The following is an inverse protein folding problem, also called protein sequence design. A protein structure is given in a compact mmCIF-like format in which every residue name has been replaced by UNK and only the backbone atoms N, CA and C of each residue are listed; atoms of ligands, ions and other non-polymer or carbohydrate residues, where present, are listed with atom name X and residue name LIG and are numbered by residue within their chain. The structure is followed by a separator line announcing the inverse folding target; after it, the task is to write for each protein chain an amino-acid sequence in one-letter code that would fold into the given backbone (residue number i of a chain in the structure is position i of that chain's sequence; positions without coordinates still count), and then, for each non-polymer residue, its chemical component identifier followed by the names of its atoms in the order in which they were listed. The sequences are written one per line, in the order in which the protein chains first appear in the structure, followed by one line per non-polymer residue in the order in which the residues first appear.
data_IF_715709162432
#
_entry.id   IF_715709162432
#
_cell.length_a   1.000
_cell.length_b   1.000
_cell.length_c   1.000
_cell.angle_alpha   90.00
_cell.angle_beta   90.00
_cell.angle_gamma   90.00
#
_symmetry.space_group_name_H-M   'P 1'
#
loop_
_entity.id
_entity.type
_entity.pdbx_description
1 polymer ?
#
# COMPACT_ATOMS: atom_id res chain seq x y z
N UNK A 1 15.47 5.94 18.34
CA UNK A 1 15.16 5.74 17.08
C UNK A 1 14.25 5.22 16.57
N UNK A 2 13.00 5.67 16.40
CA UNK A 2 12.09 5.50 15.10
C UNK A 2 12.08 4.89 14.28
N UNK A 3 13.33 5.51 13.70
CA UNK A 3 13.00 5.05 12.02
C UNK A 3 14.11 4.09 11.76
N UNK A 4 15.15 3.77 13.03
CA UNK A 4 16.06 2.59 12.50
C UNK A 4 15.36 1.32 11.90
N UNK A 5 14.37 1.28 12.19
CA UNK A 5 13.61 0.08 11.50
C UNK A 5 12.68 0.10 10.42
N UNK A 6 12.60 0.90 9.61
CA UNK A 6 11.92 0.96 8.31
C UNK A 6 12.57 -0.13 7.23
N UNK A 7 11.77 -0.91 7.00
CA UNK A 7 12.31 -1.88 5.88
C UNK A 7 12.43 -1.38 4.18
N UNK A 8 11.05 -0.22 4.08
CA UNK A 8 11.97 0.43 3.03
C UNK A 8 10.84 1.34 2.83
N UNK A 9 11.25 2.43 1.96
CA UNK A 9 10.42 3.79 1.56
C UNK A 9 10.63 4.12 0.03
N UNK A 10 9.58 4.42 -0.51
CA UNK A 10 9.08 4.50 -1.92
C UNK A 10 8.57 5.70 -2.32
N UNK A 11 8.96 6.47 -3.13
CA UNK A 11 7.97 7.32 -3.85
C UNK A 11 6.80 6.92 -4.19
N UNK A 12 5.57 8.06 -3.98
CA UNK A 12 4.61 7.43 -4.98
C UNK A 12 3.97 8.35 -6.34
N UNK A 13 3.41 8.21 -7.04
CA UNK A 13 2.50 9.37 -8.18
C UNK A 13 1.97 10.39 -7.35
N UNK A 14 1.59 9.66 -6.34
CA UNK A 14 0.79 11.33 -5.49
C UNK A 14 1.52 12.20 -5.19
N UNK A 15 2.88 12.17 -5.24
CA UNK A 15 4.27 13.08 -4.56
C UNK A 15 4.70 12.76 -3.24
N UNK A 16 4.20 12.35 -2.86
CA UNK A 16 4.95 11.43 -1.17
C UNK A 16 4.72 10.49 -0.93
N UNK A 17 6.09 10.13 -0.37
CA UNK A 17 6.59 8.79 0.09
C UNK A 17 5.62 8.00 1.19
N UNK A 18 6.13 6.59 0.65
CA UNK A 18 5.53 5.71 2.09
C UNK A 18 6.11 4.79 2.46
N UNK A 19 6.21 4.97 3.63
CA UNK A 19 7.18 4.35 4.21
C UNK A 19 6.89 2.93 5.18
N UNK A 20 7.51 1.96 5.28
CA UNK A 20 7.06 0.68 5.61
C UNK A 20 8.03 0.50 6.81
N UNK A 21 7.42 0.03 8.01
CA UNK A 21 8.48 -0.26 9.21
C UNK A 21 8.67 -1.73 9.29
N UNK A 22 9.67 -2.24 9.58
CA UNK A 22 9.70 -3.93 9.96
C UNK A 22 8.67 -4.29 10.70
N UNK A 23 7.97 -3.84 11.90
CA UNK A 23 6.86 -4.13 12.64
C UNK A 23 5.48 -4.22 12.34
N UNK A 24 5.75 -2.89 11.36
CA UNK A 24 4.46 -3.11 10.52
C UNK A 24 4.40 -4.40 9.51
N UNK A 25 5.41 -4.56 8.48
CA UNK A 25 5.23 -5.76 7.99
C UNK A 25 5.07 -7.04 8.63
N UNK A 26 5.62 -6.96 9.74
CA UNK A 26 5.55 -8.63 10.75
C UNK A 26 4.23 -8.55 10.83
N UNK A 27 3.50 -7.48 11.74
CA UNK A 27 2.08 -7.76 11.84
C UNK A 27 1.65 -7.81 10.81
N UNK A 28 1.33 -6.97 9.63
CA UNK A 28 0.43 -7.69 8.39
C UNK A 28 0.94 -9.48 7.84
N UNK A 29 2.28 -9.58 8.00
CA UNK A 29 2.42 -11.23 7.38
C UNK A 29 2.26 -12.13 8.62
N UNK A 30 1.98 -12.20 9.86
CA UNK A 30 1.79 -13.17 10.85
C UNK A 30 0.66 -12.53 11.61
N UNK A 31 -0.25 -11.55 11.36
CA UNK A 31 -1.56 -11.60 11.64
C UNK A 31 -3.01 -11.22 10.91
N UNK A 32 -2.33 -10.48 9.75
CA UNK A 32 -3.43 -9.55 8.94
C UNK A 32 -4.12 -10.58 7.60
N UNK A 33 -2.60 -10.97 7.28
CA UNK A 33 -2.60 -11.28 5.56
C UNK A 33 -1.12 -11.89 5.56
N UNK A 34 -1.28 -13.27 6.35
CA UNK A 34 0.01 -14.33 6.28
C UNK A 34 0.45 -14.67 5.01
N UNK A 35 -0.89 -14.61 3.57
CA UNK A 35 -0.19 -14.91 2.48
C UNK A 35 0.96 -13.81 2.00
N UNK A 36 0.91 -12.65 2.29
CA UNK A 36 2.11 -11.65 1.94
C UNK A 36 2.95 -12.24 2.51
N UNK A 37 3.52 -13.10 3.34
CA UNK A 37 4.80 -13.26 3.28
C UNK A 37 5.27 -13.36 2.08
N UNK A 38 7.08 -12.80 2.30
CA UNK A 38 7.67 -12.71 1.12
C UNK A 38 7.23 -11.67 0.28
N UNK A 39 6.58 -11.02 0.38
CA UNK A 39 5.91 -10.25 -1.00
C UNK A 39 5.98 -8.99 -0.69
N UNK A 40 7.38 -8.76 -0.43
CA UNK A 40 7.74 -7.06 -0.23
C UNK A 40 7.89 -6.38 -1.61
N UNK A 41 8.51 -7.24 -2.52
CA UNK A 41 8.39 -6.14 -3.59
C UNK A 41 6.78 -6.47 -4.69
N UNK A 42 6.34 -7.13 -4.49
CA UNK A 42 5.02 -7.02 -4.75
C UNK A 42 4.26 -5.67 -4.01
N UNK A 43 4.17 -5.19 -2.80
CA UNK A 43 4.09 -4.01 -2.13
C UNK A 43 4.73 -2.77 -3.10
N UNK A 44 5.76 -3.25 -3.09
CA UNK A 44 6.97 -1.62 -3.24
C UNK A 44 6.23 -1.25 -4.70
N UNK A 45 6.17 -2.74 -5.64
CA UNK A 45 5.60 -1.95 -6.91
C UNK A 45 4.35 -1.47 -6.74
N UNK A 46 3.43 -1.67 -5.99
CA UNK A 46 1.92 -1.32 -5.76
C UNK A 46 2.32 -0.18 -5.30
N UNK A 47 2.74 0.70 -4.32
CA UNK A 47 3.35 1.81 -4.37
C UNK A 47 4.10 2.79 -5.37
N UNK A 48 4.52 2.32 -5.60
CA UNK A 48 5.84 3.08 -6.62
C UNK A 48 5.46 3.16 -7.96
N UNK A 49 4.59 2.19 -8.48
CA UNK A 49 3.64 2.18 -9.78
C UNK A 49 2.49 1.30 -10.00
N UNK A 50 1.57 2.01 -9.06
CA UNK A 50 -0.03 1.50 -9.45
C UNK A 50 -0.20 1.65 -10.50
N UNK A 51 -1.35 0.76 -10.87
CA UNK A 51 -2.02 0.63 -11.45
C UNK A 51 -3.61 1.50 -11.67
N UNK A 52 -3.89 1.96 -10.37
CA UNK A 52 -4.69 2.81 -10.11
C UNK A 52 -4.57 3.07 -8.79
N UNK A 53 -4.76 4.43 -8.17
CA UNK A 53 -4.95 4.51 -6.56
C UNK A 53 -5.99 5.01 -5.86
N UNK A 54 -7.26 4.52 -5.19
CA UNK A 54 -8.45 5.17 -4.69
C UNK A 54 -8.52 5.70 -3.13
N UNK A 55 -9.19 6.59 -3.11
CA UNK A 55 -9.13 7.45 -1.86
C UNK A 55 -10.50 6.76 -0.66
N UNK A 56 -10.08 5.69 0.49
CA UNK A 56 -11.12 5.16 1.17
C UNK A 56 -12.52 6.50 0.98
N UNK A 57 -13.75 5.97 1.05
CA UNK A 57 -14.67 6.64 1.08
C UNK A 57 -14.65 6.85 3.07
N UNK A 58 -14.33 6.33 3.44
CA UNK A 58 -14.72 6.48 4.67
C UNK A 58 -13.61 7.18 5.94
N UNK A 59 -12.38 7.40 4.91
CA UNK A 59 -11.13 7.83 5.25
C UNK A 59 -10.20 8.92 4.16
N UNK A 60 -10.67 9.98 4.03
CA UNK A 60 -9.83 10.83 2.71
C UNK A 60 -8.36 10.76 2.92
N UNK A 61 -7.77 9.99 3.72
CA UNK A 61 -5.99 10.24 4.35
C UNK A 61 -5.89 8.73 4.18
N UNK A 62 -6.91 7.82 3.70
CA UNK A 62 -6.66 6.68 3.30
C UNK A 62 -7.00 6.19 1.83
N UNK A 63 -5.17 5.69 1.42
CA UNK A 63 -5.45 5.44 -0.14
C UNK A 63 -5.14 4.15 -0.05
N UNK A 64 -5.41 3.43 -1.32
CA UNK A 64 -5.51 1.92 -1.53
C UNK A 64 -4.75 2.19 -2.74
N UNK A 65 -3.39 1.61 -2.54
CA UNK A 65 -2.80 1.56 -4.69
C UNK A 65 -2.94 -0.02 -5.02
N UNK A 66 -3.10 0.36 -5.90
CA UNK A 66 -3.66 -1.49 -6.48
C UNK A 66 -2.52 -1.94 -7.92
N UNK A 67 -2.55 -2.88 -7.67
CA UNK A 67 -1.02 -3.33 -8.70
C UNK A 67 -1.45 -4.55 -9.41
N UNK A 68 -1.91 -4.88 -10.34
CA UNK A 68 -2.55 -6.08 -11.73
C UNK A 68 -0.82 -6.73 -11.34
N UNK A 69 -1.38 -8.31 -10.82
CA UNK A 69 0.02 -8.76 -10.99
C UNK A 69 -0.07 -10.13 -12.20
N UNK A 70 -1.74 -10.22 -12.43
CA UNK A 70 -2.42 -11.35 -13.68
C UNK A 70 -3.53 -11.17 -13.66
N UNK A 71 -4.33 -11.76 -14.49
CA UNK A 71 -5.57 -11.66 -14.73
C UNK A 71 -6.37 -11.47 -13.78
N UNK A 72 -7.25 -10.44 -13.79
CA UNK A 72 -8.22 -10.08 -12.52
C UNK A 72 -7.59 -10.68 -10.97
N UNK A 73 -6.43 -10.45 -10.65
CA UNK A 73 -5.47 -10.54 -9.79
C UNK A 73 -4.76 -9.33 -9.48
N UNK A 74 -5.10 -8.54 -8.36
CA UNK A 74 -4.13 -7.33 -8.06
C UNK A 74 -3.73 -7.45 -6.65
N UNK A 75 -2.70 -6.86 -6.26
CA UNK A 75 -2.12 -6.44 -5.05
C UNK A 75 -2.78 -5.20 -4.53
N UNK A 76 -3.30 -4.96 -3.05
CA UNK A 76 -3.56 -3.66 -2.65
C UNK A 76 -2.67 -3.37 -1.64
N UNK A 77 -1.90 -2.13 -1.84
CA UNK A 77 -1.22 -1.68 -0.82
C UNK A 77 -1.86 -0.33 -0.13
N UNK A 78 -2.37 -0.23 1.66
CA UNK A 78 -3.15 0.59 1.99
C UNK A 78 -2.16 1.03 2.52
N UNK A 79 -2.17 2.51 2.09
CA UNK A 79 -1.54 3.82 3.19
C UNK A 79 -1.98 4.84 4.29
N UNK A 80 -1.95 5.31 4.94
CA UNK A 80 -2.55 6.38 5.52
C UNK A 80 -1.04 7.56 4.88
N UNK A 81 -2.00 8.68 4.82
CA UNK A 81 -1.41 9.91 4.63
C UNK A 81 -1.30 10.77 5.56
N UNK A 82 0.01 11.39 6.37
CA UNK A 82 0.20 12.48 7.40
C UNK A 82 0.82 13.69 6.17
N UNK A 83 0.25 14.70 6.47
CA UNK A 83 0.89 15.99 5.80
C UNK A 83 1.32 15.38 4.25
N UNK A 84 2.65 15.54 4.20
CA UNK A 84 3.56 15.08 3.25
C UNK A 84 4.28 13.80 3.38
N UNK A 85 4.09 12.66 3.43
CA UNK A 85 4.26 11.12 4.06
C UNK A 85 3.01 10.57 4.25
N UNK A 86 3.54 9.28 4.13
CA UNK A 86 2.20 8.24 4.22
C UNK A 86 3.28 7.13 4.85
N UNK A 87 2.40 6.15 5.04
CA UNK A 87 2.58 5.15 6.13
C UNK A 87 1.68 3.85 5.80
N UNK A 88 2.66 2.87 5.82
CA UNK A 88 1.94 1.68 5.09
C UNK A 88 0.91 0.90 6.28
N UNK A 89 -0.55 0.46 6.39
CA UNK A 89 -1.12 0.56 6.98
C UNK A 89 -1.31 -1.35 7.09
N UNK A 90 -1.84 -1.68 5.17
CA UNK A 90 -1.65 -2.99 5.81
C UNK A 90 -1.64 -3.17 3.75
N UNK A 91 -1.87 -5.02 3.42
CA UNK A 91 -1.82 -5.06 2.25
C UNK A 91 -1.98 -6.34 1.81
N UNK A 92 -2.65 -6.83 0.98
CA UNK A 92 -3.43 -8.04 0.74
C UNK A 92 -3.57 -8.43 -0.93
N UNK A 93 -3.93 -9.19 -1.18
CA UNK A 93 -3.64 -10.17 -2.67
C UNK A 93 -5.74 -9.98 -2.68
N UNK A 94 -5.62 -9.01 -3.84
CA UNK A 94 -7.22 -9.35 -4.14
C UNK A 94 -7.87 -9.17 -5.90
N UNK A 95 -9.51 -9.81 -5.91
CA UNK A 95 -9.52 -10.27 -7.01
C UNK A 95 -10.45 -9.32 -7.85
N UNK A 96 -10.78 -7.87 -6.98
CA UNK A 96 -11.55 -6.67 -7.52
C UNK A 96 -10.78 -5.32 -7.24
N UNK A 97 -11.15 -4.65 -7.84
CA UNK A 97 -10.51 -2.98 -6.95
C UNK A 97 -12.07 -2.68 -7.16
N UNK A 98 -12.89 -2.27 -6.05
CA UNK A 98 -14.42 -2.18 -5.74
C UNK A 98 -14.23 -1.02 -4.85
N UNK A 99 -12.94 -0.96 -4.07
CA UNK A 99 -13.60 -0.05 -2.55
C UNK A 99 -12.64 2.00 -3.43
N UNK A 100 -13.34 2.97 -2.22
CA UNK A 100 -13.42 3.81 -2.79
C UNK A 100 -13.33 4.35 -4.01
N UNK A 101 -13.05 5.87 -3.95
CA UNK A 101 -13.18 6.85 -5.35
C UNK A 101 -11.49 6.60 -6.15
N UNK A 102 -11.25 7.05 -7.14
CA UNK A 102 -10.40 7.12 -7.96
C UNK A 102 -9.51 8.13 -8.03
N UNK A 103 -8.44 8.50 -7.45
CA UNK A 103 -7.64 9.59 -7.39
C UNK A 103 -6.84 9.39 -8.25
N UNK A 104 -5.97 8.29 -8.90
CA UNK A 104 -5.21 8.24 -9.98
C UNK A 104 -5.00 7.32 -10.74
N UNK A 105 -5.24 6.72 -11.79
CA UNK A 105 -4.19 8.37 -12.70
C UNK A 105 -6.17 9.05 -13.16
N UNK A 106 -5.71 10.86 -12.98
CA UNK A 106 -6.87 11.71 -12.78
C UNK A 106 -7.01 11.90 -14.17
#
# INVERSE_FOLDING_TARGET
MPDADVLFEVATPLGFPVRVTRARWELITTIKHPVMVGRESSVRLALESPDEIRQSRGDSQVLLFYKAEEARRWVCAVARQARDQGFLVTAYPTDAIKEGVQVWPS
#
